data_IF_827765152755
#
_entry.id   IF_827765152755
#
_cell.length_a   1.000
_cell.length_b   1.000
_cell.length_c   1.000
_cell.angle_alpha   90.00
_cell.angle_beta   90.00
_cell.angle_gamma   90.00
#
_symmetry.space_group_name_H-M   'P 1'
#
loop_
_entity.id
_entity.type
_entity.pdbx_description
1 polymer ?
#
# COMPACT_ATOMS: atom_id res chain seq x y z
N UNK A 1 -7.68 3.08 4.60
CA UNK A 1 -8.68 2.77 4.99
C UNK A 1 -7.84 1.14 5.72
N UNK A 2 -6.95 0.74 4.59
CA UNK A 2 -6.35 -0.44 5.85
C UNK A 2 -5.45 -0.54 6.68
N UNK A 3 -5.07 0.77 6.75
CA UNK A 3 -4.30 1.44 7.86
C UNK A 3 -5.36 1.60 9.03
N UNK A 4 -6.27 2.19 8.60
CA UNK A 4 -7.20 2.42 9.95
C UNK A 4 -7.64 1.96 10.70
N UNK A 5 -8.35 0.87 9.46
CA UNK A 5 -8.82 -0.34 10.14
C UNK A 5 -8.46 -1.22 11.07
N UNK A 6 -6.89 -1.39 10.45
CA UNK A 6 -5.73 -2.17 11.69
C UNK A 6 -5.86 -1.51 12.69
N UNK A 7 -5.49 -0.11 12.47
CA UNK A 7 -5.42 0.58 13.94
C UNK A 7 -6.44 0.62 14.53
N UNK A 8 -7.87 0.78 14.75
CA UNK A 8 -8.97 1.05 15.04
C UNK A 8 -9.43 -0.59 15.65
N UNK A 9 -8.50 -2.11 15.13
CA UNK A 9 -8.71 -3.10 15.84
C UNK A 9 -7.60 -2.99 16.68
N UNK A 10 -5.86 -2.34 16.89
CA UNK A 10 -5.19 -2.55 17.40
C UNK A 10 -5.56 -1.74 19.08
N UNK A 11 -6.95 -0.46 18.69
CA UNK A 11 -6.88 0.07 19.68
C UNK A 11 -6.66 1.67 20.00
N UNK A 12 -5.93 2.22 18.58
CA UNK A 12 -4.92 3.16 18.18
C UNK A 12 -6.63 4.17 18.15
N UNK A 13 -6.94 5.66 18.47
CA UNK A 13 -7.46 6.29 17.94
C UNK A 13 -6.91 6.75 16.61
N UNK A 14 -7.77 6.31 15.62
CA UNK A 14 -7.03 6.32 13.98
C UNK A 14 -8.43 7.59 13.32
N UNK A 15 -7.65 8.47 12.90
CA UNK A 15 -8.37 9.37 12.15
C UNK A 15 -7.86 9.36 10.87
N UNK A 16 -8.81 9.46 9.76
CA UNK A 16 -8.69 9.83 8.61
C UNK A 16 -8.53 10.69 7.93
N UNK A 17 -7.81 11.21 7.19
CA UNK A 17 -7.77 12.72 6.25
C UNK A 17 -7.49 12.14 5.22
N UNK A 18 -8.08 13.13 4.15
CA UNK A 18 -7.84 12.38 2.60
C UNK A 18 -6.94 12.23 2.16
N UNK A 19 -5.97 12.72 2.55
CA UNK A 19 -4.82 12.22 2.19
C UNK A 19 -3.73 10.76 2.40
N UNK A 20 -4.41 10.34 3.74
CA UNK A 20 -3.46 9.57 5.13
C UNK A 20 -4.42 9.39 5.60
N UNK A 21 -4.46 8.29 6.68
CA UNK A 21 -4.81 7.73 7.28
C UNK A 21 -3.43 8.01 8.70
N UNK A 22 -3.86 8.65 9.80
CA UNK A 22 -3.10 9.19 10.71
C UNK A 22 -3.58 8.14 11.94
N UNK A 23 -2.89 7.62 12.32
CA UNK A 23 -2.87 7.45 13.79
C UNK A 23 -2.24 7.87 15.26
N UNK A 24 -3.08 7.93 16.19
CA UNK A 24 -2.61 8.79 17.24
C UNK A 24 -1.79 7.48 18.48
N UNK A 25 -0.74 7.27 17.51
CA UNK A 25 0.53 6.80 18.17
C UNK A 25 1.68 8.36 18.96
N UNK A 26 1.06 9.20 19.02
CA UNK A 26 2.23 10.14 19.19
C UNK A 26 2.15 10.42 20.57
N UNK A 27 1.62 9.60 21.97
CA UNK A 27 2.36 9.99 23.00
C UNK A 27 3.27 8.41 22.93
N UNK A 28 2.99 7.00 21.85
CA UNK A 28 4.21 5.96 22.46
C UNK A 28 5.49 6.31 21.78
N UNK A 29 4.77 7.71 19.92
CA UNK A 29 6.12 7.71 19.47
C UNK A 29 7.31 9.11 19.91
N UNK A 30 6.61 10.48 21.07
CA UNK A 30 6.75 10.66 21.39
C UNK A 30 7.93 10.38 22.55
N UNK A 31 7.35 9.50 23.42
CA UNK A 31 8.35 8.49 24.29
C UNK A 31 9.24 8.19 24.21
N UNK A 32 9.07 6.98 22.48
CA UNK A 32 10.66 6.31 22.24
C UNK A 32 11.35 7.89 21.63
N UNK A 33 10.80 8.83 20.94
CA UNK A 33 11.88 9.87 20.93
C UNK A 33 12.58 10.84 21.73
N UNK A 34 12.05 10.14 23.01
CA UNK A 34 12.53 10.96 24.41
C UNK A 34 13.86 9.90 24.53
N UNK A 35 13.08 8.59 24.73
CA UNK A 35 14.17 7.60 25.33
C UNK A 35 15.37 7.66 24.08
N UNK A 36 15.34 7.98 22.87
CA UNK A 36 16.30 7.88 22.23
C UNK A 36 17.00 9.36 22.18
N UNK A 37 16.71 9.98 22.08
CA UNK A 37 17.40 11.53 22.74
C UNK A 37 18.22 11.44 24.05
N UNK A 38 17.41 10.61 25.17
CA UNK A 38 18.28 10.47 26.24
C UNK A 38 19.42 9.21 26.00
N UNK A 39 19.38 8.40 25.21
CA UNK A 39 20.27 7.34 24.50
C UNK A 39 21.78 8.12 23.74
N UNK A 40 21.22 8.65 22.89
CA UNK A 40 22.22 9.41 22.61
C UNK A 40 22.73 10.57 23.06
N UNK A 41 22.31 11.35 24.46
CA UNK A 41 22.96 12.01 24.82
C UNK A 41 23.68 11.10 26.30
N UNK A 42 23.21 9.68 26.82
CA UNK A 42 23.84 9.28 27.22
C UNK A 42 25.71 8.48 26.40
N UNK A 43 25.62 8.02 25.28
CA UNK A 43 26.61 7.46 24.55
C UNK A 43 27.33 9.10 24.17
N UNK A 44 27.20 10.21 24.26
CA UNK A 44 28.38 10.89 24.07
C UNK A 44 28.62 11.58 25.18
N UNK A 45 27.92 11.14 26.44
CA UNK A 45 28.50 11.26 27.55
C UNK A 45 29.41 9.86 27.85
N UNK A 46 29.74 9.05 27.55
CA UNK A 46 29.90 7.46 27.88
C UNK A 46 29.46 7.39 29.15
N UNK A 47 28.19 7.34 28.94
CA UNK A 47 27.85 6.84 30.56
C UNK A 47 26.84 5.96 29.82
N UNK A 48 26.36 4.71 31.23
CA UNK A 48 25.57 3.44 30.89
C UNK A 48 23.91 3.94 30.80
N UNK A 49 23.26 3.68 29.99
CA UNK A 49 21.81 3.56 29.68
C UNK A 49 20.90 3.02 30.55
N UNK A 50 20.76 3.47 31.40
CA UNK A 50 20.05 2.94 32.66
C UNK A 50 18.52 2.30 32.19
N UNK A 51 17.99 2.89 31.19
CA UNK A 51 16.66 2.38 30.60
C UNK A 51 16.52 1.97 29.05
N UNK A 52 17.67 0.74 28.87
CA UNK A 52 17.94 0.35 27.56
C UNK A 52 16.68 -0.61 27.52
N UNK A 53 16.48 -1.10 28.30
CA UNK A 53 15.12 -2.20 27.89
C UNK A 53 13.84 -1.81 27.90
N UNK A 54 14.04 -0.55 28.82
CA UNK A 54 12.29 0.02 27.87
C UNK A 54 12.52 0.82 26.98
N UNK A 55 13.04 1.18 26.59
CA UNK A 55 13.46 1.72 24.88
C UNK A 55 13.70 0.20 23.93
N UNK A 56 14.09 -0.24 23.96
CA UNK A 56 13.91 -1.88 23.15
C UNK A 56 12.34 -2.24 23.25
N UNK A 57 11.88 -2.49 24.22
CA UNK A 57 10.38 -2.92 24.12
C UNK A 57 9.25 -2.13 23.85
N UNK A 58 9.47 -0.70 23.77
CA UNK A 58 8.94 0.19 23.26
C UNK A 58 8.93 0.30 21.85
N UNK A 59 11.01 0.48 21.37
CA UNK A 59 11.00 -0.05 19.96
C UNK A 59 10.46 -0.74 19.57
N UNK A 60 10.10 -2.15 19.91
CA UNK A 60 9.36 -3.26 19.68
C UNK A 60 8.12 -3.30 19.24
N UNK A 61 7.38 -2.56 19.95
CA UNK A 61 5.82 -2.49 20.32
C UNK A 61 5.76 -1.28 19.00
N UNK A 62 5.95 -0.21 18.93
CA UNK A 62 6.20 0.83 17.67
C UNK A 62 6.46 0.11 16.09
N UNK A 63 7.36 -0.96 16.02
CA UNK A 63 7.84 -1.77 15.18
C UNK A 63 6.86 -2.40 14.60
N UNK A 64 6.08 -3.25 15.67
CA UNK A 64 5.58 -4.27 15.49
C UNK A 64 4.02 -3.19 14.95
N UNK A 65 3.14 -2.61 15.77
CA UNK A 65 2.15 -1.78 15.23
C UNK A 65 2.20 -1.14 13.97
N UNK A 66 3.16 -0.71 13.55
CA UNK A 66 3.64 -0.23 12.39
C UNK A 66 3.56 -1.07 10.91
N UNK A 67 4.05 -2.32 11.47
CA UNK A 67 4.23 -3.73 10.68
C UNK A 67 2.51 -4.31 10.19
N UNK A 68 1.78 -4.11 11.04
CA UNK A 68 0.45 -4.51 10.69
C UNK A 68 -0.34 -3.28 10.61
N UNK A 69 -0.20 -2.19 10.48
CA UNK A 69 -0.80 -0.64 9.88
C UNK A 69 -0.43 -1.40 8.12
N UNK A 70 0.62 -1.20 7.88
CA UNK A 70 1.57 -1.22 6.62
C UNK A 70 0.84 -2.55 6.17
N UNK A 71 0.86 -4.01 6.28
CA UNK A 71 0.24 -4.91 5.82
C UNK A 71 -1.44 -4.97 5.65
N UNK A 72 -2.13 -4.20 6.41
CA UNK A 72 -3.12 -3.63 6.41
C UNK A 72 -3.57 -3.56 5.36
N UNK A 73 -3.21 -2.49 4.72
CA UNK A 73 -3.03 -1.36 3.68
C UNK A 73 -2.66 -2.19 2.27
N UNK A 74 -1.69 -3.18 2.21
CA UNK A 74 -1.20 -4.08 1.35
C UNK A 74 -2.45 -5.48 1.16
N UNK A 75 -2.54 -5.99 1.74
CA UNK A 75 -3.88 -7.03 2.09
C UNK A 75 -5.07 -6.35 1.67
N UNK A 76 -5.24 -5.06 2.33
CA UNK A 76 -6.57 -4.57 1.51
C UNK A 76 -6.90 -4.78 -0.17
N UNK A 77 -5.17 -4.25 -0.93
CA UNK A 77 -5.92 -4.20 -2.44
C UNK A 77 -5.63 -5.47 -3.22
N UNK A 78 -4.95 -6.38 -2.44
CA UNK A 78 -4.45 -7.54 -2.45
C UNK A 78 -6.00 -8.48 -2.60
N UNK A 79 -6.81 -8.25 -1.44
CA UNK A 79 -8.20 -9.17 -1.16
C UNK A 79 -9.05 -8.58 -1.95
N UNK A 80 -9.27 -7.83 -2.53
CA UNK A 80 -10.37 -6.91 -3.63
C UNK A 80 -9.92 -6.93 -4.76
N UNK A 81 -8.50 -7.18 -5.38
CA UNK A 81 -8.09 -7.52 -6.49
C UNK A 81 -8.41 -8.95 -6.65
N UNK A 82 -7.77 -9.86 -5.51
CA UNK A 82 -7.78 -11.28 -5.78
C UNK A 82 -9.78 -11.85 -5.61
N UNK A 83 -10.46 -11.60 -5.12
CA UNK A 83 -11.84 -11.61 -4.74
C UNK A 83 -12.00 -11.33 -6.22
N UNK A 84 -11.78 -10.38 -6.76
CA UNK A 84 -12.94 -10.03 -8.32
C UNK A 84 -12.20 -10.80 -9.22
N UNK A 85 -10.60 -10.71 -9.42
CA UNK A 85 -10.18 -11.69 -10.25
C UNK A 85 -10.94 -13.45 -10.04
N UNK A 86 -10.63 -13.60 -9.01
CA UNK A 86 -11.60 -15.43 -8.68
C UNK A 86 -12.79 -15.17 -9.18
N UNK A 87 -13.50 -13.96 -9.00
CA UNK A 87 -15.51 -13.96 -9.58
C UNK A 87 -14.98 -14.11 -11.04
N UNK A 88 -14.24 -13.30 -11.97
CA UNK A 88 -14.20 -13.01 -13.25
C UNK A 88 -13.98 -14.58 -14.03
N UNK A 89 -13.13 -15.57 -12.88
CA UNK A 89 -12.65 -16.85 -13.79
C UNK A 89 -13.84 -17.95 -13.69
N UNK A 90 -14.77 -17.66 -12.45
CA UNK A 90 -15.32 -18.73 -12.09
C UNK A 90 -16.49 -18.19 -13.18
N UNK A 91 -16.78 -16.82 -13.77
CA UNK A 91 -18.16 -16.60 -14.33
C UNK A 91 -17.69 -16.91 -16.07
N UNK A 92 -16.30 -16.81 -16.34
CA UNK A 92 -15.65 -17.28 -17.64
C UNK A 92 -15.66 -18.65 -17.62
N UNK A 93 -15.60 -19.77 -16.63
CA UNK A 93 -15.71 -21.09 -16.80
C UNK A 93 -16.98 -21.55 -16.85
N UNK A 94 -17.84 -20.71 -16.52
CA UNK A 94 -19.38 -20.81 -16.30
C UNK A 94 -20.26 -20.44 -17.73
N UNK A 95 -19.56 -19.28 -18.39
CA UNK A 95 -20.13 -19.26 -19.36
C UNK A 95 -19.97 -19.34 -20.62
N UNK A 96 -20.80 -19.67 -21.56
CA UNK A 96 -20.50 -19.93 -22.64
C UNK A 96 -20.96 -19.02 -24.39
N UNK A 97 -20.91 -18.46 -23.90
CA UNK A 97 -21.23 -16.94 -24.26
C UNK A 97 -20.63 -15.54 -23.53
N UNK A 98 -19.58 -15.27 -24.15
CA UNK A 98 -18.10 -14.39 -23.78
C UNK A 98 -18.65 -12.62 -23.67
N UNK A 99 -20.00 -12.81 -23.77
CA UNK A 99 -20.18 -11.35 -23.60
C UNK A 99 -19.96 -10.49 -22.65
N UNK A 100 -19.57 -9.52 -21.84
CA UNK A 100 -19.41 -8.50 -20.68
C UNK A 100 -20.73 -7.83 -20.41
N UNK A 101 -20.93 -8.26 -18.89
CA UNK A 101 -22.04 -7.42 -18.47
C UNK A 101 -21.07 -6.66 -17.23
N UNK A 102 -21.96 -5.46 -17.29
CA UNK A 102 -22.21 -4.48 -16.23
C UNK A 102 -21.15 -4.40 -14.92
N UNK A 103 -21.49 -5.99 -14.40
CA UNK A 103 -20.46 -6.68 -13.14
C UNK A 103 -19.60 -7.15 -13.67
N UNK A 104 -19.25 -7.78 -14.67
CA UNK A 104 -18.20 -7.96 -15.16
C UNK A 104 -17.03 -6.71 -15.57
N UNK A 105 -17.65 -5.54 -15.79
CA UNK A 105 -16.72 -4.62 -15.82
C UNK A 105 -16.58 -3.87 -14.36
N UNK A 106 -17.50 -4.44 -13.32
CA UNK A 106 -16.91 -3.78 -11.93
C UNK A 106 -16.22 -4.81 -11.25
N UNK A 107 -15.59 -6.14 -11.68
CA UNK A 107 -14.62 -6.88 -11.45
C UNK A 107 -13.53 -6.84 -12.17
N UNK A 108 -13.66 -6.62 -13.44
CA UNK A 108 -12.35 -6.22 -13.79
C UNK A 108 -11.81 -4.45 -13.39
N UNK A 109 -12.52 -3.50 -12.85
CA UNK A 109 -12.17 -2.88 -12.20
C UNK A 109 -11.61 -2.81 -10.63
N UNK A 110 -12.03 -3.74 -10.55
CA UNK A 110 -11.34 -4.12 -8.74
C UNK A 110 -10.67 -5.03 -9.09
N UNK A 111 -9.91 -5.51 -10.01
CA UNK A 111 -9.14 -7.05 -10.34
C UNK A 111 -7.68 -5.91 -10.10
N UNK A 112 -8.29 -4.87 -11.23
CA UNK A 112 -7.16 -3.91 -11.38
C UNK A 112 -6.48 -3.14 -9.96
N UNK A 113 -7.08 -3.35 -8.80
CA UNK A 113 -6.50 -2.94 -7.56
C UNK A 113 -4.88 -3.49 -7.26
N UNK A 114 -4.41 -4.72 -8.01
CA UNK A 114 -3.17 -5.13 -8.12
C UNK A 114 -2.34 -4.05 -8.92
N UNK A 115 -2.96 -3.45 -9.58
CA UNK A 115 -1.90 -2.09 -10.32
C UNK A 115 -1.43 -1.58 -9.20
N UNK A 116 -1.56 -1.33 -8.20
CA UNK A 116 -1.04 -0.70 -6.92
C UNK A 116 0.40 -1.63 -6.89
N UNK A 117 0.15 -2.60 -6.61
CA UNK A 117 1.58 -3.03 -6.32
C UNK A 117 2.71 -3.50 -7.60
N UNK A 118 2.27 -3.12 -8.55
CA UNK A 118 3.27 -2.81 -9.69
C UNK A 118 3.38 -1.32 -9.76
N UNK A 119 2.87 -0.70 -10.04
CA UNK A 119 2.93 0.69 -9.50
C UNK A 119 3.93 2.03 -8.40
N UNK A 120 4.15 0.64 -7.27
CA UNK A 120 5.10 1.31 -6.07
C UNK A 120 6.35 0.81 -6.60
N UNK A 121 6.58 -0.30 -7.12
CA UNK A 121 8.18 -0.49 -7.10
C UNK A 121 8.64 0.29 -8.81
N UNK A 122 7.91 0.26 -9.42
CA UNK A 122 7.77 1.19 -10.76
C UNK A 122 8.34 2.88 -10.57
N UNK A 123 7.35 3.22 -9.60
CA UNK A 123 7.63 4.88 -9.36
C UNK A 123 8.73 4.70 -8.56
N UNK A 124 9.38 3.47 -7.48
CA UNK A 124 10.69 3.91 -6.88
C UNK A 124 12.04 3.57 -7.85
N UNK A 125 11.51 3.29 -8.47
CA UNK A 125 12.81 2.83 -9.95
C UNK A 125 13.30 3.96 -10.72
N UNK A 126 11.67 4.57 -10.95
CA UNK A 126 11.91 5.44 -11.70
C UNK A 126 12.36 6.72 -11.12
N UNK A 127 12.26 7.21 -9.82
CA UNK A 127 12.59 8.20 -8.82
C UNK A 127 14.41 7.96 -8.90
N UNK A 128 14.94 6.42 -8.46
CA UNK A 128 16.08 6.38 -8.15
C UNK A 128 16.95 6.07 -9.43
N UNK A 129 16.20 6.26 -10.71
CA UNK A 129 17.39 6.64 -11.39
C UNK A 129 16.93 8.02 -12.44
N UNK A 130 15.77 8.77 -12.24
CA UNK A 130 15.76 9.80 -12.35
C UNK A 130 16.41 11.04 -11.73
N UNK A 131 16.16 10.94 -9.97
CA UNK A 131 16.80 11.89 -9.43
C UNK A 131 17.99 11.86 -8.18
N UNK A 132 18.57 11.41 -8.58
CA UNK A 132 19.90 10.72 -8.17
C UNK A 132 20.06 10.44 -6.58
N UNK A 133 19.07 9.91 -6.27
CA UNK A 133 18.64 9.53 -4.93
C UNK A 133 18.77 8.00 -4.67
N UNK A 134 19.22 7.52 -3.97
CA UNK A 134 19.46 6.30 -3.39
C UNK A 134 18.27 5.78 -2.40
N UNK A 135 16.94 5.68 -2.68
CA UNK A 135 15.47 5.48 -2.88
C UNK A 135 15.07 4.68 -3.75
N UNK A 136 15.95 3.27 -4.25
CA UNK A 136 15.22 2.34 -5.20
C UNK A 136 13.43 1.87 -4.98
N UNK A 137 13.23 2.10 -3.45
CA UNK A 137 12.28 1.21 -3.21
C UNK A 137 11.08 2.10 -1.87
N UNK A 138 10.93 2.68 -2.28
CA UNK A 138 9.11 3.69 -1.48
C UNK A 138 8.37 2.76 -1.38
N UNK A 139 7.25 3.16 -0.67
CA UNK A 139 5.86 2.52 0.02
C UNK A 139 6.02 1.72 0.97
N UNK A 140 4.53 0.89 1.11
CA UNK A 140 4.68 -0.07 1.88
C UNK A 140 5.22 -1.45 2.30
N UNK A 141 5.70 -1.63 0.82
CA UNK A 141 6.06 -3.11 0.78
C UNK A 141 7.45 -2.97 1.28
N UNK A 142 8.50 -2.03 0.77
CA UNK A 142 9.99 -2.19 1.47
C UNK A 142 9.89 -2.02 2.91
N UNK A 143 9.11 -1.44 3.87
CA UNK A 143 8.62 -1.40 5.62
C UNK A 143 8.44 -2.93 5.20
N UNK A 144 7.93 -4.04 4.76
CA UNK A 144 7.17 -5.06 5.52
C UNK A 144 8.91 -5.44 4.93
N UNK A 145 9.39 -5.39 3.51
CA UNK A 145 10.82 -6.36 3.57
C UNK A 145 11.62 -6.21 4.85
N UNK A 146 11.53 -4.70 5.53
CA UNK A 146 12.58 -4.26 6.38
C UNK A 146 12.27 -5.14 7.78
N UNK A 147 10.87 -5.01 8.24
CA UNK A 147 10.33 -6.19 9.30
C UNK A 147 10.97 -7.44 8.95
N UNK A 148 10.69 -7.94 7.68
CA UNK A 148 10.93 -9.42 7.87
C UNK A 148 12.50 -9.91 7.67
N UNK A 149 13.09 -8.89 7.71
CA UNK A 149 14.40 -9.43 7.29
C UNK A 149 15.00 -9.60 6.24
N UNK A 150 14.27 -9.36 5.30
CA UNK A 150 14.30 -9.50 3.74
C UNK A 150 15.06 -8.23 2.72
N UNK A 151 15.69 -8.23 1.86
CA UNK A 151 15.87 -7.42 1.05
C UNK A 151 14.73 -6.71 0.72
N UNK A 152 15.12 -5.12 0.49
CA UNK A 152 14.07 -4.19 0.46
C UNK A 152 12.99 -3.87 -0.76
N UNK A 153 13.51 -5.07 -1.28
CA UNK A 153 12.65 -4.92 -3.07
C UNK A 153 12.11 -6.80 -3.00
N UNK A 154 12.25 -7.14 -2.09
CA UNK A 154 11.85 -8.79 -2.29
C UNK A 154 10.78 -8.82 -2.55
N UNK A 155 9.67 -8.34 -1.49
CA UNK A 155 8.35 -8.20 -1.21
C UNK A 155 7.27 -7.56 -2.44
N UNK A 156 8.22 -6.10 -2.56
CA UNK A 156 7.39 -5.72 -3.62
C UNK A 156 7.47 -6.05 -4.58
N UNK A 157 8.88 -6.75 -5.32
CA UNK A 157 9.15 -7.56 -6.44
C UNK A 157 8.37 -8.91 -6.96
N UNK A 158 8.31 -9.08 -5.57
CA UNK A 158 7.14 -10.55 -5.41
C UNK A 158 5.83 -10.24 -5.77
N UNK A 159 5.09 -9.11 -5.28
CA UNK A 159 3.99 -8.81 -5.59
C UNK A 159 3.82 -8.19 -7.07
N UNK A 160 4.63 -7.07 -7.39
CA UNK A 160 4.64 -6.56 -8.48
C UNK A 160 4.58 -7.61 -10.05
N UNK A 161 5.44 -8.86 -9.73
CA UNK A 161 5.23 -10.09 -10.67
C UNK A 161 3.42 -10.79 -10.30
N UNK A 162 2.95 -10.79 -9.35
CA UNK A 162 1.82 -11.56 -9.45
C UNK A 162 0.92 -10.54 -9.92
N UNK A 163 0.89 -9.11 -9.52
CA UNK A 163 -0.15 -8.22 -10.14
C UNK A 163 0.11 -8.44 -11.28
N UNK A 164 1.11 -8.28 -12.25
CA UNK A 164 1.63 -8.49 -13.48
C UNK A 164 0.95 -9.09 -14.15
N UNK A 165 0.92 -10.33 -13.41
CA UNK A 165 0.56 -11.84 -14.35
C UNK A 165 -1.01 -11.81 -14.37
N UNK A 166 -2.02 -10.95 -12.95
CA UNK A 166 -3.20 -11.06 -13.05
C UNK A 166 -3.71 -9.44 -14.04
N UNK A 167 -3.01 -8.91 -13.89
CA UNK A 167 -3.29 -7.25 -14.87
C UNK A 167 -2.98 -7.67 -16.16
N UNK A 168 -2.29 -8.41 -16.58
CA UNK A 168 -1.95 -9.01 -18.00
C UNK A 168 -3.26 -9.87 -18.10
N UNK A 169 -3.20 -11.26 -17.60
CA UNK A 169 -4.12 -11.87 -17.56
C UNK A 169 -6.07 -11.30 -18.17
N UNK A 170 -6.55 -10.28 -16.89
CA UNK A 170 -7.81 -9.82 -17.26
C UNK A 170 -7.66 -8.75 -18.94
N UNK A 171 -6.57 -7.66 -19.08
CA UNK A 171 -6.69 -7.06 -19.88
C UNK A 171 -6.43 -8.14 -21.65
N UNK A 172 -5.50 -8.88 -21.30
CA UNK A 172 -5.12 -9.72 -22.77
C UNK A 172 -6.33 -10.93 -22.91
N UNK A 173 -6.89 -11.40 -21.82
CA UNK A 173 -7.69 -12.42 -22.38
C UNK A 173 -8.83 -12.15 -21.95
N UNK A 174 -9.48 -11.61 -20.52
CA UNK A 174 -10.74 -11.22 -20.59
C UNK A 174 -11.45 -9.80 -21.26
N UNK A 175 -10.84 -8.92 -21.87
CA UNK A 175 -11.26 -7.83 -22.22
C UNK A 175 -11.23 -7.66 -23.67
N UNK A 176 -12.30 -7.83 -24.67
CA UNK A 176 -12.01 -7.93 -25.59
C UNK A 176 -11.32 -6.52 -27.10
N UNK A 177 -10.69 -7.40 -27.72
CA UNK A 177 -9.24 -6.76 -28.40
C UNK A 177 -10.03 -5.15 -28.83
N UNK A 178 -11.04 -5.02 -29.33
CA UNK A 178 -11.75 -4.09 -30.00
C UNK A 178 -11.69 -2.76 -28.56
N UNK A 179 -12.06 -2.77 -27.48
CA UNK A 179 -12.44 -1.96 -26.34
C UNK A 179 -10.61 -1.85 -25.31
N UNK A 180 -9.51 -2.81 -25.57
CA UNK A 180 -8.47 -2.45 -24.72
C UNK A 180 -7.98 -1.56 -25.21
N UNK A 181 -7.44 -0.51 -26.17
CA UNK A 181 -6.60 0.77 -26.14
C UNK A 181 -7.77 1.76 -25.34
N UNK A 182 -9.37 1.57 -25.56
CA UNK A 182 -9.70 2.63 -24.77
C UNK A 182 -9.94 2.07 -23.45
N UNK A 183 -9.79 1.54 -22.79
CA UNK A 183 -9.70 1.29 -21.72
C UNK A 183 -8.47 1.67 -20.70
N UNK A 184 -7.68 1.34 -21.61
CA UNK A 184 -6.08 1.68 -21.29
C UNK A 184 -6.03 3.40 -21.03
N UNK A 185 -6.93 4.29 -22.29
CA UNK A 185 -6.69 5.89 -22.18
C UNK A 185 -7.05 5.96 -20.79
N UNK A 186 -8.94 5.66 -21.05
CA UNK A 186 -9.62 5.76 -19.93
C UNK A 186 -9.13 5.53 -18.51
N UNK A 187 -7.89 4.57 -18.47
CA UNK A 187 -7.39 4.36 -17.01
C UNK A 187 -6.34 5.33 -16.90
N UNK A 188 -5.82 6.28 -17.68
CA UNK A 188 -4.76 6.86 -17.69
C UNK A 188 -5.43 8.31 -17.53
N UNK A 189 -6.31 8.75 -18.05
CA UNK A 189 -6.95 9.67 -18.08
C UNK A 189 -7.85 9.92 -16.58
N UNK A 190 -8.57 9.08 -16.43
CA UNK A 190 -9.48 8.66 -15.02
C UNK A 190 -8.38 8.80 -14.10
N UNK A 191 -7.90 8.01 -14.41
CA UNK A 191 -6.27 8.03 -12.90
C UNK A 191 -5.91 9.48 -12.20
N UNK A 192 -5.75 10.09 -13.54
CA UNK A 192 -5.23 11.22 -13.45
C UNK A 192 -6.38 12.09 -12.96
N UNK A 193 -7.74 12.35 -13.62
CA UNK A 193 -8.50 13.10 -13.21
C UNK A 193 -9.15 12.91 -12.11
N UNK A 194 -8.93 11.57 -11.38
CA UNK A 194 -9.57 11.26 -10.24
C UNK A 194 -8.59 11.49 -9.29
N UNK A 195 -6.96 11.91 -9.41
CA UNK A 195 -6.43 11.91 -7.96
C UNK A 195 -6.37 13.75 -8.16
N UNK A 196 -6.67 13.97 -9.28
CA UNK A 196 -6.63 15.31 -9.59
C UNK A 196 -7.95 15.89 -8.62
N UNK A 197 -9.25 14.94 -8.99
CA UNK A 197 -10.79 15.31 -8.18
C UNK A 197 -10.76 15.36 -6.78
N UNK A 198 -10.22 14.35 -6.50
CA UNK A 198 -10.03 13.64 -5.00
C UNK A 198 -9.20 14.45 -4.44
N UNK A 199 -8.15 14.69 -4.84
CA UNK A 199 -6.95 15.70 -3.93
C UNK A 199 -7.13 17.16 -4.02
N UNK A 200 -8.41 17.91 -4.86
CA UNK A 200 -8.45 19.07 -4.92
C UNK A 200 -9.35 19.47 -4.35
N UNK A 201 -10.66 19.23 -4.62
CA UNK A 201 -11.94 19.52 -4.89
C UNK A 201 -13.04 18.50 -3.60
N UNK A 202 -12.91 17.54 -3.71
CA UNK A 202 -13.14 16.57 -2.89
C UNK A 202 -13.14 15.86 -1.37
N UNK A 203 -11.84 15.59 -1.47
CA UNK A 203 -10.79 15.25 -0.25
C UNK A 203 -11.16 16.08 0.91
N UNK A 204 -10.56 17.62 0.55
CA UNK A 204 -10.81 18.35 1.37
C UNK A 204 -11.88 19.09 1.96
N UNK A 205 -12.78 18.54 1.19
CA UNK A 205 -14.49 18.73 2.03
C UNK A 205 -14.93 17.70 2.79
N UNK A 206 -14.95 16.90 1.93
CA UNK A 206 -15.44 15.42 2.64
C UNK A 206 -14.76 14.86 4.08
N UNK A 207 -13.35 14.87 3.84
CA UNK A 207 -12.62 14.42 5.25
C UNK A 207 -11.31 15.64 5.39
N UNK A 208 -11.60 16.56 5.70
CA UNK A 208 -10.63 17.25 5.89
C UNK A 208 -9.71 16.87 6.82
#
# INVERSE_FOLDING_TARGET
>A
MGHWTAAKIMGYDATINYRSANYDDSEKLNQLYQLFSEKNSAEEQSTEFAKESEYLNLKKEVDRDSFYFTLGGVLQTILFGTLAFVWLLYRRKKSTNPQLNFTDYIAIFFSLFWLREIFNPLISVVQGLFLSGSIYFGGDEPKLSKYLGLPEGAVSIFLAVIGGMICYYVIYKILPKEKRSTFIDAGLVGGILGYLLWMRLLGPVVMP
#
